data_IF_287284359034
#
_entry.id   IF_287284359034
#
_cell.length_a   1.000
_cell.length_b   1.000
_cell.length_c   1.000
_cell.angle_alpha   90.00
_cell.angle_beta   90.00
_cell.angle_gamma   90.00
#
_symmetry.space_group_name_H-M   'P 1'
#
loop_
_entity.id
_entity.type
_entity.pdbx_description
1 polymer ?
#
# COMPACT_ATOMS: atom_id res chain seq x y z
N UNK A 1 -2.70 -41.14 8.67
CA UNK A 1 -1.91 -40.29 8.57
C UNK A 1 -2.73 -38.96 8.15
N UNK A 2 -3.79 -38.18 8.68
CA UNK A 2 -4.66 -37.15 7.86
C UNK A 2 -3.34 -35.78 7.77
N UNK A 3 -2.88 -35.40 6.47
CA UNK A 3 -2.26 -34.48 5.89
C UNK A 3 -2.77 -33.05 6.66
N UNK A 4 -1.93 -32.39 6.93
CA UNK A 4 -1.98 -31.32 7.56
C UNK A 4 -2.68 -30.21 6.42
N UNK A 5 -3.52 -29.00 6.74
CA UNK A 5 -3.66 -27.68 5.77
C UNK A 5 -2.51 -27.45 5.16
N UNK A 6 -1.28 -27.35 5.87
CA UNK A 6 -0.48 -26.80 5.15
C UNK A 6 -0.15 -27.60 3.62
N UNK A 7 0.16 -28.97 4.12
CA UNK A 7 0.73 -29.35 2.82
C UNK A 7 -0.40 -30.17 2.06
N UNK A 8 -1.62 -30.15 2.35
CA UNK A 8 -2.93 -29.57 1.07
C UNK A 8 -2.40 -28.91 0.06
N UNK A 9 -2.29 -27.57 0.69
CA UNK A 9 -2.07 -26.10 0.11
C UNK A 9 -0.56 -26.28 -0.77
N UNK A 10 0.89 -26.94 -0.69
CA UNK A 10 1.74 -27.35 -0.99
C UNK A 10 1.69 -27.96 -2.38
N UNK A 11 0.77 -29.44 -1.90
CA UNK A 11 0.66 -30.52 -2.71
C UNK A 11 -0.39 -29.89 -4.32
N UNK A 12 -1.34 -28.85 -4.25
CA UNK A 12 -2.00 -28.37 -4.97
C UNK A 12 -1.15 -27.30 -5.87
N UNK A 13 -0.27 -26.79 -5.13
CA UNK A 13 0.75 -25.84 -5.95
C UNK A 13 1.72 -26.26 -6.71
N UNK A 14 2.18 -28.01 -5.86
CA UNK A 14 3.05 -28.29 -7.14
C UNK A 14 2.46 -29.04 -8.48
N UNK A 15 1.13 -29.52 -7.95
CA UNK A 15 0.27 -30.27 -9.42
C UNK A 15 0.29 -28.82 -10.01
N UNK A 16 -0.64 -28.04 -9.60
CA UNK A 16 -0.75 -26.74 -10.70
C UNK A 16 0.31 -26.33 -11.29
N UNK A 17 1.54 -26.23 -10.77
CA UNK A 17 2.79 -25.94 -11.64
C UNK A 17 3.05 -26.68 -12.52
N UNK A 18 3.19 -28.30 -12.87
CA UNK A 18 3.29 -29.30 -13.17
C UNK A 18 2.75 -29.32 -14.44
N UNK A 19 0.78 -29.23 -14.15
CA UNK A 19 -0.13 -29.05 -15.12
C UNK A 19 0.25 -27.75 -15.81
N UNK A 20 0.76 -26.66 -15.29
CA UNK A 20 1.28 -25.44 -16.81
C UNK A 20 2.72 -25.85 -16.91
N UNK A 21 3.35 -26.71 -16.66
CA UNK A 21 4.33 -26.95 -17.60
C UNK A 21 4.22 -28.03 -18.78
N UNK A 22 3.59 -28.83 -18.51
CA UNK A 22 2.78 -30.25 -19.17
C UNK A 22 2.16 -29.04 -20.37
N UNK A 23 1.34 -28.22 -20.26
CA UNK A 23 0.91 -27.55 -21.30
C UNK A 23 1.48 -26.63 -21.84
N UNK A 24 2.72 -26.10 -21.35
CA UNK A 24 3.77 -25.23 -21.76
C UNK A 24 4.51 -25.96 -22.83
N UNK A 25 4.91 -27.26 -22.47
CA UNK A 25 5.63 -27.99 -22.96
C UNK A 25 4.90 -28.71 -24.73
N UNK A 26 4.28 -28.99 -24.57
CA UNK A 26 3.12 -29.46 -26.03
C UNK A 26 2.51 -28.20 -26.83
N UNK A 27 3.59 -28.14 -27.58
CA UNK A 27 2.86 -26.97 -28.64
C UNK A 27 1.65 -26.59 -28.82
N UNK A 28 0.62 -27.70 -28.93
CA UNK A 28 -0.91 -27.72 -29.59
C UNK A 28 -1.89 -27.67 -28.42
N UNK A 29 -1.21 -28.39 -27.25
CA UNK A 29 -1.92 -27.97 -25.76
C UNK A 29 -2.13 -26.30 -25.42
N UNK A 30 -0.77 -25.53 -26.10
CA UNK A 30 -0.31 -24.62 -25.36
C UNK A 30 -1.45 -23.21 -26.36
N UNK A 31 -2.01 -24.00 -27.72
CA UNK A 31 -2.11 -22.94 -28.74
C UNK A 31 -3.82 -23.34 -28.11
N UNK A 32 -4.29 -24.42 -27.91
CA UNK A 32 -5.63 -24.58 -27.41
C UNK A 32 -6.14 -23.51 -26.44
N UNK A 33 -4.97 -23.81 -25.05
CA UNK A 33 -4.85 -22.71 -23.76
C UNK A 33 -5.36 -21.37 -24.37
N UNK A 34 -4.22 -21.03 -25.02
CA UNK A 34 -4.38 -19.33 -25.62
C UNK A 34 -5.83 -18.97 -26.32
N UNK A 35 -6.31 -20.19 -26.95
CA UNK A 35 -7.56 -19.58 -27.66
C UNK A 35 -8.36 -19.70 -26.94
N UNK A 36 -8.25 -20.96 -25.59
CA UNK A 36 -9.89 -20.95 -24.31
C UNK A 36 -9.33 -18.96 -23.83
N UNK A 37 -7.97 -18.72 -23.64
CA UNK A 37 -8.15 -17.70 -23.18
C UNK A 37 -8.64 -16.62 -23.54
N UNK A 38 -8.42 -16.22 -25.00
CA UNK A 38 -8.57 -15.33 -26.07
C UNK A 38 -10.28 -15.26 -25.95
N UNK A 39 -11.19 -16.43 -26.20
CA UNK A 39 -12.32 -16.75 -26.04
C UNK A 39 -13.17 -16.46 -24.69
N UNK A 40 -12.62 -16.53 -23.71
CA UNK A 40 -12.76 -15.70 -21.89
C UNK A 40 -12.53 -14.43 -21.93
N UNK A 41 -11.69 -13.84 -22.75
CA UNK A 41 -11.23 -12.28 -23.29
C UNK A 41 -12.46 -11.55 -23.39
N UNK A 42 -12.83 -12.16 -24.66
CA UNK A 42 -13.80 -11.86 -25.70
C UNK A 42 -15.22 -11.58 -24.75
N UNK A 43 -15.71 -12.84 -23.98
CA UNK A 43 -16.97 -13.49 -24.11
C UNK A 43 -17.06 -12.23 -22.45
N UNK A 44 -15.79 -12.07 -21.76
CA UNK A 44 -16.00 -10.86 -20.57
C UNK A 44 -15.85 -9.28 -21.03
N UNK A 45 -15.31 -9.30 -22.31
CA UNK A 45 -15.59 -7.50 -22.37
C UNK A 45 -16.88 -7.41 -23.51
N UNK A 46 -17.15 -8.71 -24.04
CA UNK A 46 -18.84 -8.46 -24.59
C UNK A 46 -19.79 -8.29 -23.16
N UNK A 47 -19.53 -9.04 -22.42
CA UNK A 47 -20.34 -8.88 -20.92
C UNK A 47 -20.28 -7.32 -20.14
N UNK A 48 -19.26 -6.75 -20.96
CA UNK A 48 -18.56 -5.41 -20.10
C UNK A 48 -18.08 -5.16 -18.87
N UNK A 49 -17.81 -6.59 -18.31
CA UNK A 49 -17.15 -6.58 -17.22
C UNK A 49 -15.19 -6.36 -17.58
N UNK A 50 -14.84 -6.03 -18.00
CA UNK A 50 -13.43 -5.21 -19.11
C UNK A 50 -14.14 -4.32 -19.45
N UNK A 51 -13.66 -3.17 -18.79
CA UNK A 51 -14.13 -1.94 -19.40
C UNK A 51 -12.59 -1.14 -19.43
N UNK A 52 -12.48 -0.25 -20.82
CA UNK A 52 -11.57 0.74 -20.63
C UNK A 52 -11.52 2.10 -19.81
N UNK A 53 -10.14 2.05 -19.61
CA UNK A 53 -9.91 3.37 -18.85
C UNK A 53 -11.07 4.82 -18.71
N UNK A 54 -11.05 4.52 -20.50
CA UNK A 54 -11.85 5.74 -21.32
C UNK A 54 -13.55 5.64 -20.57
N UNK A 55 -13.81 4.07 -20.84
CA UNK A 55 -15.37 3.95 -20.32
C UNK A 55 -15.55 3.70 -18.82
N UNK A 56 -14.78 3.87 -17.97
CA UNK A 56 -14.96 4.04 -16.48
C UNK A 56 -15.72 5.46 -15.78
N UNK A 57 -16.65 5.43 -15.57
CA UNK A 57 -17.04 6.96 -14.26
C UNK A 57 -15.62 7.82 -13.91
N UNK A 58 -15.53 8.71 -14.24
CA UNK A 58 -14.46 9.48 -13.58
C UNK A 58 -14.17 9.70 -12.10
N UNK A 59 -14.92 8.72 -10.84
CA UNK A 59 -14.82 8.44 -9.88
C UNK A 59 -14.01 7.14 -9.83
N UNK A 60 -14.25 6.30 -10.31
CA UNK A 60 -14.21 4.99 -10.67
C UNK A 60 -12.36 4.84 -11.24
N UNK A 61 -11.93 5.74 -12.30
CA UNK A 61 -11.03 6.62 -12.93
C UNK A 61 -10.16 6.77 -11.91
N UNK A 62 -10.34 7.59 -10.81
CA UNK A 62 -9.81 8.28 -9.97
C UNK A 62 -9.28 7.57 -9.16
N UNK A 63 -10.09 6.04 -8.68
CA UNK A 63 -9.66 5.03 -7.20
C UNK A 63 -8.72 4.22 -8.22
N UNK A 64 -8.77 4.24 -9.46
CA UNK A 64 -7.92 3.07 -10.56
C UNK A 64 -6.62 3.40 -10.65
N UNK A 65 -6.50 5.08 -11.17
CA UNK A 65 -5.12 5.76 -10.66
C UNK A 65 -4.62 5.62 -8.98
N UNK A 66 -5.58 5.71 -8.05
CA UNK A 66 -5.01 5.89 -6.53
C UNK A 66 -4.70 4.40 -6.38
N UNK A 67 -5.08 3.30 -6.70
CA UNK A 67 -4.87 1.87 -6.28
C UNK A 67 -3.25 1.92 -7.04
N UNK A 68 -3.51 2.62 -8.64
CA UNK A 68 -1.88 2.18 -9.49
C UNK A 68 -0.75 2.94 -8.92
N UNK A 69 -0.83 4.22 -7.95
CA UNK A 69 0.28 4.41 -7.39
C UNK A 69 0.27 3.98 -6.25
N UNK A 70 -0.79 3.76 -5.68
CA UNK A 70 -0.50 2.68 -4.00
C UNK A 70 0.76 1.52 -4.38
N UNK A 71 0.01 1.21 -5.59
CA UNK A 71 0.68 -0.56 -6.05
C UNK A 71 2.13 -0.14 -6.55
N UNK A 72 2.47 1.00 -7.38
CA UNK A 72 3.92 1.14 -8.11
C UNK A 72 4.38 1.52 -6.43
N UNK A 73 4.00 2.54 -5.17
CA UNK A 73 4.93 2.79 -4.01
C UNK A 73 5.07 1.85 -3.52
N UNK A 74 4.32 0.90 -2.97
CA UNK A 74 4.42 -0.25 -2.27
C UNK A 74 5.63 -1.45 -3.29
N UNK A 75 5.81 -1.36 -4.16
CA UNK A 75 6.83 -2.01 -5.32
C UNK A 75 7.82 -1.34 -4.79
N UNK A 76 7.98 -0.38 -5.07
CA UNK A 76 9.22 0.43 -4.79
C UNK A 76 10.14 0.71 -3.66
N UNK A 77 9.07 0.41 -2.38
CA UNK A 77 9.14 0.62 -1.00
C UNK A 77 9.91 -0.75 -1.21
N UNK A 78 9.23 -1.68 -1.24
CA UNK A 78 9.85 -3.47 -1.23
C UNK A 78 11.06 -3.28 -2.35
N UNK A 79 11.14 -2.76 -3.60
CA UNK A 79 12.47 -2.48 -4.29
C UNK A 79 13.46 -2.12 -3.65
N UNK A 80 13.67 -1.23 -3.03
CA UNK A 80 14.71 -0.60 -1.79
C UNK A 80 15.11 -1.01 -0.59
N UNK A 81 13.96 -1.88 0.42
CA UNK A 81 14.12 -2.52 1.30
C UNK A 81 15.36 -4.03 0.90
N UNK A 82 14.90 -4.52 -0.48
CA UNK A 82 15.46 -5.36 -0.90
C UNK A 82 17.02 -4.74 -1.56
N UNK A 83 17.26 -3.77 -1.98
CA UNK A 83 18.54 -3.00 -2.98
C UNK A 83 19.21 -2.54 -0.98
N UNK A 84 18.50 -2.37 -0.03
CA UNK A 84 19.53 -2.32 0.92
C UNK A 84 19.72 -3.53 1.73
N UNK A 85 19.33 -4.73 1.88
CA UNK A 85 19.26 -6.09 2.63
C UNK A 85 20.68 -6.60 1.39
N UNK A 86 20.57 -6.41 0.55
CA UNK A 86 22.06 -6.57 -0.21
C UNK A 86 23.47 -5.75 0.07
N UNK A 87 22.91 -4.68 0.67
CA UNK A 87 24.42 -4.12 0.83
C UNK A 87 24.39 -4.68 2.35
N UNK A 88 23.71 -5.07 3.29
CA UNK A 88 24.29 -5.30 4.70
C UNK A 88 24.94 -7.11 4.29
N UNK A 89 24.63 -7.80 3.48
CA UNK A 89 25.28 -9.20 3.50
C UNK A 89 26.61 -9.15 2.86
N UNK A 90 27.04 -7.47 2.60
CA UNK A 90 28.31 -7.49 2.21
C UNK A 90 29.27 -7.50 3.22
N UNK A 91 29.07 -7.44 4.55
CA UNK A 91 29.63 -6.49 5.41
C UNK A 91 29.61 -7.37 6.62
N UNK A 92 29.50 -8.47 6.32
CA UNK A 92 30.04 -9.92 7.21
C UNK A 92 31.34 -10.17 7.23
N UNK A 93 31.76 -8.73 7.66
CA UNK A 93 33.19 -8.99 8.38
C UNK A 93 33.60 -10.31 8.49
N UNK A 94 34.22 -10.78 7.99
CA UNK A 94 35.30 -12.04 8.34
C UNK A 94 35.97 -12.23 9.81
N UNK A 95 35.52 -12.65 10.74
CA UNK A 95 36.13 -12.17 12.00
C UNK A 95 37.47 -12.72 11.49
N UNK A 96 38.88 -11.83 11.46
CA UNK A 96 40.39 -12.19 11.02
C UNK A 96 40.59 -12.71 12.11
N UNK A 97 40.65 -13.90 11.76
CA UNK A 97 40.94 -15.08 12.43
C UNK A 97 42.82 -15.25 12.64
N UNK A 98 43.21 -14.24 13.32
CA UNK A 98 44.80 -14.17 13.78
C UNK A 98 44.99 -15.40 14.23
N UNK A 99 45.14 -16.19 13.46
CA UNK A 99 45.89 -17.26 13.63
C UNK A 99 47.55 -16.63 13.55
N UNK A 100 48.21 -16.30 14.86
CA UNK A 100 49.59 -16.43 14.85
C UNK A 100 50.02 -17.94 14.77
N UNK A 101 50.07 -18.44 12.88
CA UNK A 101 50.93 -19.62 13.22
C UNK A 101 52.07 -19.16 11.53
N UNK A 102 53.30 -18.68 12.44
CA UNK A 102 54.31 -18.84 11.51
C UNK A 102 54.64 -19.87 10.37
N UNK A 103 54.79 -20.03 9.38
CA UNK A 103 55.02 -20.67 8.37
C UNK A 103 55.36 -20.44 6.98
N UNK A 104 56.80 -20.07 6.80
CA UNK A 104 57.12 -19.41 5.48
C UNK A 104 57.92 -20.17 4.58
N UNK A 105 57.14 -20.29 3.73
CA UNK A 105 57.46 -20.33 2.14
C UNK A 105 55.77 -21.65 1.86
N UNK A 106 55.00 -20.90 0.95
CA UNK A 106 54.34 -20.62 -0.27
C UNK A 106 53.94 -19.61 -1.42
N UNK A 107 55.01 -19.49 -2.19
CA UNK A 107 54.95 -19.26 -3.42
C UNK A 107 53.68 -19.73 -3.92
N UNK A 108 52.84 -19.00 -4.82
CA UNK A 108 51.75 -18.45 -5.89
C UNK A 108 50.75 -17.94 -6.02
N UNK A 109 50.73 -16.32 -5.76
CA UNK A 109 49.90 -15.58 -6.26
C UNK A 109 49.25 -15.43 -7.72
N UNK A 110 47.95 -16.65 -7.75
CA UNK A 110 47.14 -16.74 -8.42
C UNK A 110 45.96 -15.34 -8.60
N UNK A 111 46.27 -14.58 -9.31
CA UNK A 111 45.10 -13.00 -9.17
C UNK A 111 43.58 -14.25 -10.15
N UNK A 112 42.53 -13.96 -8.82
CA UNK A 112 41.42 -13.98 -9.95
C UNK A 112 40.92 -12.53 -10.45
N UNK A 113 41.19 -12.45 -11.97
CA UNK A 113 40.88 -12.23 -12.84
C UNK A 113 39.08 -10.98 -12.77
N UNK A 114 38.91 -10.06 -11.69
CA UNK A 114 37.23 -9.50 -11.46
C UNK A 114 37.36 -8.53 -12.61
N UNK A 115 37.42 -8.70 -13.75
CA UNK A 115 36.90 -7.23 -15.17
C UNK A 115 35.44 -8.06 -15.83
N UNK A 116 34.63 -7.61 -15.08
CA UNK A 116 33.35 -8.04 -16.05
C UNK A 116 32.21 -6.70 -15.81
N UNK A 117 32.88 -5.78 -16.21
CA UNK A 117 31.96 -4.19 -16.63
C UNK A 117 31.31 -4.65 -18.07
N UNK A 118 29.64 -5.05 -17.24
CA UNK A 118 28.89 -4.96 -18.93
C UNK A 118 28.74 -3.54 -18.92
N UNK A 119 29.18 -3.49 -20.00
CA UNK A 119 29.21 -2.08 -21.16
C UNK A 119 28.05 -2.43 -21.88
N UNK A 120 27.16 -1.92 -21.50
CA UNK A 120 25.98 -1.84 -22.06
C UNK A 120 25.93 -0.78 -23.25
N UNK A 121 26.43 -1.48 -24.07
CA UNK A 121 26.23 -0.97 -25.90
C UNK A 121 25.31 -0.35 -25.58
N UNK A 122 25.28 1.01 -26.00
CA UNK A 122 24.68 2.00 -26.39
C UNK A 122 23.93 1.74 -27.63
N UNK A 123 22.77 0.71 -27.82
CA UNK A 123 21.85 0.88 -28.99
C UNK A 123 22.31 1.89 -29.69
N UNK A 124 22.29 1.85 -30.95
CA UNK A 124 23.02 2.75 -32.00
C UNK A 124 21.58 3.52 -32.25
N UNK A 125 21.43 4.12 -32.28
CA UNK A 125 20.65 5.59 -32.56
C UNK A 125 20.47 5.54 -34.18
N UNK A 126 19.39 4.51 -34.65
CA UNK A 126 19.13 4.64 -35.78
C UNK A 126 18.40 5.99 -36.18
N UNK A 127 19.29 6.77 -37.04
CA UNK A 127 18.70 7.90 -37.65
C UNK A 127 17.13 7.39 -38.31
N UNK A 128 16.12 7.37 -37.88
CA UNK A 128 15.11 7.70 -38.41
C UNK A 128 14.90 9.45 -38.94
N UNK A 129 15.27 9.46 -40.16
CA UNK A 129 14.84 10.53 -41.23
C UNK A 129 13.86 11.11 -40.89
N UNK A 130 13.55 12.52 -40.63
CA UNK A 130 12.71 13.00 -40.58
C UNK A 130 11.74 13.40 -41.62
N UNK A 131 10.75 12.47 -41.67
CA UNK A 131 9.28 12.30 -41.95
C UNK A 131 8.75 13.71 -42.38
N UNK A 132 9.11 14.46 -43.45
CA UNK A 132 8.43 16.24 -43.22
C UNK A 132 6.65 15.74 -43.79
N UNK A 133 5.86 15.74 -42.42
CA UNK A 133 4.61 15.88 -42.61
C UNK A 133 3.98 17.33 -42.59
N UNK A 134 3.84 18.11 -43.16
CA UNK A 134 3.33 19.48 -43.12
C UNK A 134 2.05 19.51 -41.75
N UNK A 135 2.26 19.65 -40.69
CA UNK A 135 1.19 20.14 -40.03
C UNK A 135 0.87 21.35 -39.88
N UNK A 136 -0.07 21.57 -40.63
CA UNK A 136 -0.83 22.91 -40.67
C UNK A 136 -1.28 23.24 -38.83
N UNK A 137 -0.99 24.30 -38.47
CA UNK A 137 -0.58 24.96 -37.14
C UNK A 137 -2.41 25.52 -37.51
N UNK A 138 -2.89 24.80 -36.46
CA UNK A 138 -4.40 25.81 -36.29
C UNK A 138 -4.24 26.28 -34.88
N UNK A 139 -4.50 27.85 -34.97
CA UNK A 139 -4.04 28.73 -33.69
C UNK A 139 -5.51 27.84 -32.85
N UNK A 140 -4.77 27.33 -31.57
CA UNK A 140 -5.24 26.88 -30.38
C UNK A 140 -5.55 28.38 -29.81
N UNK A 141 -7.34 28.12 -29.48
CA UNK A 141 -8.21 29.56 -28.80
C UNK A 141 -7.32 29.76 -27.22
N UNK A 142 -6.93 30.90 -27.42
CA UNK A 142 -6.32 31.05 -25.87
C UNK A 142 -7.97 31.04 -24.83
N UNK A 143 -7.43 30.17 -23.71
CA UNK A 143 -8.55 30.18 -22.87
C UNK A 143 -7.87 31.24 -21.90
N UNK A 144 -8.97 32.34 -21.69
CA UNK A 144 -8.73 33.26 -20.77
C UNK A 144 -9.50 32.74 -19.57
N UNK A 145 -7.95 32.09 -18.75
CA UNK A 145 -9.08 31.59 -17.09
C UNK A 145 -9.29 33.27 -16.63
N UNK A 146 -10.42 33.52 -17.08
CA UNK A 146 -11.20 35.08 -16.05
C UNK A 146 -11.16 33.86 -14.27
N UNK A 147 -10.28 34.72 -14.02
CA UNK A 147 -10.62 34.28 -12.21
C UNK A 147 -11.88 35.42 -11.59
N UNK A 148 -12.61 34.02 -11.34
CA UNK A 148 -13.63 34.64 -10.88
C UNK A 148 -13.75 34.37 -9.40
N UNK A 149 -13.23 35.82 -8.92
CA UNK A 149 -13.24 35.66 -7.55
C UNK A 149 -14.96 35.74 -6.94
N UNK A 150 -15.00 34.79 -6.47
CA UNK A 150 -16.33 34.77 -5.61
C UNK A 150 -15.88 34.37 -4.82
N UNK A 151 -15.56 35.27 -3.72
CA UNK A 151 -15.68 35.34 -1.72
C UNK A 151 -16.73 34.27 -1.15
N UNK A 152 -16.61 33.18 -1.08
CA UNK A 152 -17.48 32.28 -0.29
C UNK A 152 -17.90 33.28 1.45
N UNK A 153 -18.89 33.23 1.45
CA UNK A 153 -19.75 33.86 2.71
C UNK A 153 -19.47 32.77 3.64
N UNK A 154 -18.49 33.54 4.43
CA UNK A 154 -18.63 32.43 6.05
C UNK A 154 -20.01 32.13 6.17
N UNK A 155 -20.01 30.63 6.16
CA UNK A 155 -21.92 30.64 6.93
C UNK A 155 -21.39 30.72 8.77
N UNK A 156 -22.10 31.36 9.31
CA UNK A 156 -22.07 31.57 10.29
C UNK A 156 -22.65 30.22 11.33
N UNK A 157 -21.66 29.62 12.28
CA UNK A 157 -21.66 28.68 13.04
C UNK A 157 -22.94 28.98 13.71
N UNK A 158 -24.15 28.67 13.43
CA UNK A 158 -25.06 28.27 15.00
C UNK A 158 -24.81 27.59 15.64
N UNK A 159 -24.74 28.33 17.13
CA UNK A 159 -24.63 27.64 18.38
C UNK A 159 -25.85 26.94 18.62
N UNK A 160 -25.98 25.95 18.33
CA UNK A 160 -26.54 24.83 18.99
C UNK A 160 -26.98 24.91 20.82
N UNK A 161 -27.48 25.42 21.42
CA UNK A 161 -27.51 25.82 22.46
C UNK A 161 -28.45 24.02 23.15
N UNK A 162 -27.47 23.44 23.90
CA UNK A 162 -27.81 22.09 24.50
C UNK A 162 -29.09 22.75 25.48
N UNK A 163 -30.32 22.24 24.63
CA UNK A 163 -31.68 21.96 25.83
C UNK A 163 -31.13 21.03 26.64
N UNK A 164 -31.03 21.48 28.16
CA UNK A 164 -30.87 20.97 29.45
C UNK A 164 -32.77 20.77 29.52
N UNK A 165 -32.89 19.14 28.96
CA UNK A 165 -34.18 18.73 29.86
C UNK A 165 -33.81 18.72 31.67
N UNK A 166 -35.15 19.65 32.09
CA UNK A 166 -35.17 18.85 33.30
C UNK A 166 -35.49 17.65 33.99
N UNK A 167 -35.08 16.83 34.38
CA UNK A 167 -35.89 15.61 35.52
C UNK A 167 -36.78 16.38 35.86
N UNK A 168 -37.98 15.99 35.40
CA UNK A 168 -39.18 15.97 36.54
C UNK A 168 -39.49 14.83 36.92
N UNK A 169 -38.95 14.17 38.51
CA UNK A 169 -38.68 13.06 38.75
C UNK A 169 -40.76 12.85 39.35
N UNK A 170 -41.42 12.22 38.88
CA UNK A 170 -42.75 12.13 38.45
C UNK A 170 -42.39 10.61 39.96
N UNK A 171 -43.36 11.26 41.05
CA UNK A 171 -44.20 10.62 42.34
C UNK A 171 -44.96 9.51 41.55
N UNK A 172 -44.08 8.43 42.50
CA UNK A 172 -44.45 6.69 42.65
C UNK A 172 -45.58 6.63 42.81
N UNK A 173 -46.98 6.65 41.55
CA UNK A 173 -48.39 5.62 42.08
C UNK A 173 -47.85 4.25 41.78
N UNK A 174 -47.85 3.45 42.61
CA UNK A 174 -48.09 2.11 42.74
C UNK A 174 -49.69 1.70 42.38
N UNK A 175 -49.54 1.78 40.99
CA UNK A 175 -50.39 0.97 40.36
C UNK A 175 -49.88 -0.20 39.79
N UNK A 176 -50.91 -1.23 40.83
CA UNK A 176 -50.59 -3.18 40.47
C UNK A 176 -51.52 -3.10 39.07
N UNK A 177 -50.36 -2.65 37.84
CA UNK A 177 -50.54 -3.19 36.73
C UNK A 177 -49.97 -4.83 36.47
N UNK A 178 -51.69 -5.16 36.26
CA UNK A 178 -51.41 -6.74 35.85
C UNK A 178 -50.54 -6.81 34.94
N UNK A 179 -49.13 -7.88 34.80
CA UNK A 179 -48.21 -8.15 34.48
C UNK A 179 -48.80 -8.69 33.01
N UNK A 180 -48.19 -7.78 32.09
CA UNK A 180 -48.51 -7.64 30.83
C UNK A 180 -48.01 -8.94 30.24
N UNK A 181 -48.70 -9.52 29.61
CA UNK A 181 -48.87 -11.04 29.19
C UNK A 181 -46.97 -10.72 28.50
N UNK A 182 -46.23 -12.18 29.17
CA UNK A 182 -44.94 -12.18 28.39
C UNK A 182 -44.72 -12.06 26.96
N UNK A 183 -43.89 -11.21 26.16
CA UNK A 183 -43.74 -10.74 25.05
C UNK A 183 -43.26 -12.37 24.10
N UNK A 184 -44.36 -12.99 23.53
CA UNK A 184 -44.37 -14.29 22.78
C UNK A 184 -42.98 -14.00 22.03
N UNK A 185 -42.17 -15.46 22.14
CA UNK A 185 -41.02 -15.94 21.83
C UNK A 185 -40.35 -14.63 20.60
N UNK A 186 -39.32 -14.20 20.97
CA UNK A 186 -38.39 -13.54 19.94
C UNK A 186 -38.39 -14.13 18.56
N UNK A 187 -38.63 -13.18 17.97
CA UNK A 187 -38.25 -13.20 16.83
C UNK A 187 -36.89 -13.40 16.90
N UNK A 188 -36.44 -14.85 16.27
CA UNK A 188 -34.81 -15.44 16.29
C UNK A 188 -34.28 -13.80 15.16
N UNK A 189 -33.42 -12.92 15.89
CA UNK A 189 -32.83 -11.64 14.89
C UNK A 189 -31.85 -12.12 14.50
N UNK A 190 -32.24 -12.34 12.83
CA UNK A 190 -31.19 -12.83 11.83
C UNK A 190 -29.62 -12.71 12.38
N UNK A 191 -28.97 -14.18 12.42
CA UNK A 191 -27.73 -13.69 13.23
C UNK A 191 -26.95 -13.09 12.44
N UNK A 192 -26.58 -12.97 10.71
CA UNK A 192 -26.31 -12.33 9.97
C UNK A 192 -25.95 -10.76 10.13
N UNK A 193 -27.48 -10.38 10.51
CA UNK A 193 -27.20 -8.52 10.98
C UNK A 193 -26.25 -8.41 11.91
N UNK A 194 -26.78 -9.48 13.13
CA UNK A 194 -25.63 -8.67 14.58
C UNK A 194 -24.61 -9.34 13.90
N UNK A 195 -23.82 -10.65 13.24
CA UNK A 195 -22.63 -10.31 12.91
C UNK A 195 -22.53 -9.38 12.22
N UNK A 196 -22.95 -8.85 11.29
CA UNK A 196 -22.61 -7.36 10.17
C UNK A 196 -22.62 -6.34 11.12
N UNK A 197 -23.54 -6.20 12.36
CA UNK A 197 -23.18 -4.62 13.24
C UNK A 197 -21.51 -5.13 13.73
N UNK A 198 -21.40 -6.39 14.45
CA UNK A 198 -20.92 -6.89 15.50
C UNK A 198 -18.67 -6.20 14.66
N UNK A 199 -18.94 -6.71 13.24
CA UNK A 199 -17.61 -6.60 11.98
C UNK A 199 -17.82 -5.18 12.16
N UNK A 200 -18.94 -4.17 11.81
CA UNK A 200 -18.77 -3.00 11.67
C UNK A 200 -18.25 -1.96 13.07
N UNK A 201 -18.46 -2.48 14.19
CA UNK A 201 -18.30 -1.79 15.49
C UNK A 201 -16.47 -2.17 15.86
N UNK A 202 -16.18 -3.39 15.50
CA UNK A 202 -15.16 -3.71 15.56
C UNK A 202 -13.76 -3.03 14.93
N UNK A 203 -14.02 -2.92 13.17
CA UNK A 203 -13.51 -2.04 12.14
C UNK A 203 -13.62 -0.47 12.95
N UNK A 204 -14.78 -0.14 12.65
CA UNK A 204 -14.64 1.50 13.92
C UNK A 204 -13.46 1.24 14.59
N UNK A 205 -13.76 0.39 15.33
CA UNK A 205 -12.28 0.83 16.83
C UNK A 205 -11.18 0.20 16.32
N UNK A 206 -11.11 -0.36 14.94
CA UNK A 206 -9.30 -0.68 14.66
C UNK A 206 -9.23 0.92 13.99
N UNK A 207 -10.51 1.41 13.60
CA UNK A 207 -9.62 2.84 12.78
C UNK A 207 -9.02 4.26 13.87
N UNK A 208 -10.23 3.86 14.88
CA UNK A 208 -9.98 4.98 16.05
C UNK A 208 -8.40 4.26 16.64
N UNK A 209 -8.34 3.53 17.02
CA UNK A 209 -7.09 2.95 17.38
C UNK A 209 -5.70 3.11 16.24
N UNK A 210 -5.99 3.24 15.02
CA UNK A 210 -4.64 3.68 14.42
C UNK A 210 -4.77 5.19 14.03
N UNK A 211 -5.84 5.76 14.63
CA UNK A 211 -5.42 7.19 14.44
C UNK A 211 -4.54 7.54 15.68
N UNK A 212 -5.46 7.31 16.73
CA UNK A 212 -4.41 7.12 17.78
C UNK A 212 -3.01 7.03 17.91
N UNK A 213 -2.64 5.72 17.32
CA UNK A 213 -1.24 5.53 16.89
C UNK A 213 -0.82 6.33 16.02
N UNK A 214 -1.19 6.71 14.65
CA UNK A 214 -0.52 8.12 14.16
C UNK A 214 -0.30 9.03 14.73
N UNK A 215 -1.40 9.73 15.60
CA UNK A 215 -1.04 10.89 15.92
C UNK A 215 0.04 10.92 16.95
N UNK A 216 0.21 9.78 18.04
CA UNK A 216 1.21 9.31 18.66
C UNK A 216 2.65 9.48 18.12
N UNK A 217 2.84 9.10 16.86
CA UNK A 217 4.33 9.39 16.09
C UNK A 217 3.95 10.65 15.71
N UNK A 218 3.79 11.67 15.43
CA UNK A 218 3.51 12.80 15.38
C UNK A 218 3.87 13.20 16.52
N UNK A 219 2.98 13.31 17.46
CA UNK A 219 3.89 13.83 18.95
C UNK A 219 5.10 13.50 19.15
N UNK A 220 5.64 12.48 19.35
CA UNK A 220 7.38 11.68 19.39
C UNK A 220 8.08 11.75 18.66
N UNK A 221 7.48 12.64 17.06
CA UNK A 221 8.90 12.99 16.14
C UNK A 221 9.00 14.65 16.58
N UNK A 222 7.43 15.26 16.96
CA UNK A 222 8.10 16.85 17.35
C UNK A 222 8.66 16.85 18.69
N UNK A 223 8.68 15.52 19.57
CA UNK A 223 9.61 15.71 20.70
C UNK A 223 11.40 15.62 20.07
N UNK A 224 11.09 14.62 19.46
CA UNK A 224 12.42 14.26 18.74
C UNK A 224 13.03 15.38 18.28
N UNK A 225 12.44 15.90 17.25
CA UNK A 225 13.01 17.19 16.79
C UNK A 225 13.29 18.73 17.95
N UNK A 226 12.58 18.50 18.57
CA UNK A 226 12.69 19.71 20.01
C UNK A 226 14.07 18.93 21.10
N UNK A 227 14.16 17.78 21.27
CA UNK A 227 15.62 17.41 21.96
C UNK A 227 17.02 17.62 21.05
N UNK A 228 16.33 16.98 19.89
CA UNK A 228 17.49 17.85 19.15
C UNK A 228 18.03 19.39 18.94
N UNK A 229 17.36 20.20 19.01
CA UNK A 229 17.61 21.44 19.10
C UNK A 229 18.41 21.58 20.10
N UNK A 230 17.76 21.49 21.13
CA UNK A 230 18.03 21.67 22.70
C UNK A 230 19.75 21.04 22.88
N UNK A 231 19.91 19.62 22.25
CA UNK A 231 21.56 18.84 22.37
C UNK A 231 22.00 19.88 21.52
N UNK A 232 21.92 20.19 20.36
CA UNK A 232 22.63 21.78 19.60
C UNK A 232 22.95 22.76 20.43
N UNK A 233 21.95 23.56 21.19
CA UNK A 233 22.49 24.39 21.79
C UNK A 233 23.21 24.37 23.07
N UNK A 234 22.74 23.09 24.07
CA UNK A 234 23.89 22.87 24.59
C UNK A 234 25.46 22.84 24.10
N UNK A 235 25.00 22.20 23.20
CA UNK A 235 26.51 21.91 22.65
C UNK A 235 27.30 23.55 22.56
N UNK A 236 26.87 24.12 21.81
CA UNK A 236 26.95 25.69 21.59
C UNK A 236 27.58 26.39 22.53
N UNK A 237 27.21 26.18 23.65
CA UNK A 237 27.23 27.07 25.04
C UNK A 237 28.46 26.10 25.87
N UNK A 238 28.47 24.55 25.63
CA UNK A 238 29.60 24.51 25.93
C UNK A 238 31.06 24.66 25.17
N UNK A 239 30.94 25.27 23.92
CA UNK A 239 32.15 25.96 23.01
C UNK A 239 32.18 26.94 23.19
N UNK A 240 31.12 27.55 24.02
CA UNK A 240 31.57 29.21 23.82
C UNK A 240 32.87 29.05 25.62
N UNK A 241 32.10 28.00 26.34
CA UNK A 241 32.62 28.36 28.00
C UNK A 241 34.41 27.91 27.54
N UNK A 242 34.37 27.36 26.57
CA UNK A 242 35.80 26.74 26.28
C UNK A 242 36.95 27.70 25.46
N UNK A 243 36.08 28.96 25.43
CA UNK A 243 37.00 29.82 24.44
C UNK A 243 37.08 31.03 25.36
N UNK A 244 36.66 30.90 26.68
CA UNK A 244 36.69 31.85 27.99
C UNK A 244 37.56 31.58 28.44
#
# INVERSE_FOLDING_TARGET
>A
MADSKEDRLVKKRLAERLRKARIKSDPELYAVHKEKDRQRYFKRKNEGKIKTVSELDSRLQRIFRERSRMSSNKHNLKKRRKGMRCLEEDLIIVPEATDETDDPLVTSRSQPKRSGSLQTEARSHVDLLPSSSSVVSSPLPQRVKAYRDLAAPLSPCSDVSTISRPCTRSSVRVIEKEFPPTPKANKKLNTKVIIRRLKYRMNKMYQLQKKKIDELKTINERQRKQLYRLKHQSAALRKYETTK
#
